data_IF_937161659708
#
_entry.id   IF_937161659708
#
_cell.length_a   1.000
_cell.length_b   1.000
_cell.length_c   1.000
_cell.angle_alpha   90.00
_cell.angle_beta   90.00
_cell.angle_gamma   90.00
#
_symmetry.space_group_name_H-M   'P 1'
#
loop_
_entity.id
_entity.type
_entity.pdbx_description
1 polymer ?
#
# COMPACT_ATOMS: atom_id res chain seq x y z
N UNK A 1 0.99 12.10 -21.28
CA UNK A 1 0.26 11.29 -19.88
C UNK A 1 -1.11 10.98 -20.65
N UNK A 2 -1.63 10.00 -20.77
CA UNK A 2 -2.95 9.98 -21.71
C UNK A 2 -3.83 10.85 -20.63
N UNK A 3 -4.83 11.35 -21.23
CA UNK A 3 -5.85 12.30 -20.41
C UNK A 3 -6.27 11.01 -19.52
N UNK A 4 -6.39 11.05 -18.09
CA UNK A 4 -7.40 10.26 -17.19
C UNK A 4 -8.46 10.55 -18.19
N UNK A 5 -9.54 9.40 -17.63
CA UNK A 5 -11.08 9.73 -17.84
C UNK A 5 -11.54 10.23 -16.78
N UNK A 6 -12.14 11.26 -17.05
CA UNK A 6 -12.96 12.17 -16.37
C UNK A 6 -13.99 11.18 -15.25
N UNK A 7 -13.87 11.39 -14.19
CA UNK A 7 -15.02 10.65 -13.50
C UNK A 7 -16.24 10.78 -13.34
N UNK A 8 -16.66 9.64 -13.63
CA UNK A 8 -18.34 9.77 -13.62
C UNK A 8 -19.23 10.36 -12.44
N UNK A 9 -20.14 11.43 -12.51
CA UNK A 9 -21.05 11.88 -11.47
C UNK A 9 -20.96 10.98 -10.59
N UNK A 10 -21.04 11.21 -9.20
CA UNK A 10 -21.13 10.20 -7.81
C UNK A 10 -22.32 9.51 -8.15
N UNK A 11 -23.08 7.88 -8.32
CA UNK A 11 -23.91 7.67 -7.78
C UNK A 11 -24.66 8.33 -6.44
N UNK A 12 -25.77 8.25 -6.42
CA UNK A 12 -26.46 8.50 -5.42
C UNK A 12 -25.75 7.77 -3.89
N UNK A 13 -25.00 8.93 -2.74
CA UNK A 13 -24.93 7.45 -1.73
C UNK A 13 -25.69 6.43 -1.01
N UNK A 14 -24.75 4.98 -0.81
CA UNK A 14 -25.94 4.75 -0.23
C UNK A 14 -26.45 4.88 1.55
N UNK A 15 -28.06 4.16 1.34
CA UNK A 15 -28.33 4.84 2.57
C UNK A 15 -27.72 3.96 3.95
N UNK A 16 -27.33 2.72 3.39
CA UNK A 16 -26.65 2.01 4.38
C UNK A 16 -25.47 1.01 4.04
N UNK A 17 -24.01 0.84 4.62
CA UNK A 17 -23.36 0.31 4.37
C UNK A 17 -22.93 -0.35 6.12
N UNK A 18 -22.28 -1.71 6.01
CA UNK A 18 -21.60 -2.20 7.21
C UNK A 18 -20.73 -1.99 7.19
N UNK A 19 -19.47 -1.60 6.14
CA UNK A 19 -18.09 -0.60 6.33
C UNK A 19 -18.34 0.48 5.67
N UNK A 20 -18.10 1.40 6.39
CA UNK A 20 -17.44 2.47 5.51
C UNK A 20 -16.33 2.87 5.86
N UNK A 21 -15.31 3.24 4.72
CA UNK A 21 -14.16 3.55 4.43
C UNK A 21 -13.72 4.78 3.94
N UNK A 22 -12.93 5.42 4.91
CA UNK A 22 -12.93 7.09 3.99
C UNK A 22 -11.20 7.04 3.98
N UNK A 23 -11.31 7.35 2.20
CA UNK A 23 -9.85 7.55 1.35
C UNK A 23 -9.80 6.78 0.64
N UNK A 24 -9.74 6.87 -0.95
CA UNK A 24 -9.32 5.93 -1.97
C UNK A 24 -7.57 5.54 -1.91
N UNK A 25 -6.91 5.90 -0.69
CA UNK A 25 -5.80 5.47 -1.00
C UNK A 25 -5.05 4.10 -1.02
N UNK A 26 -4.15 3.53 -0.98
CA UNK A 26 -3.85 2.09 -0.71
C UNK A 26 -4.24 1.39 0.73
N UNK A 27 -3.48 2.18 1.50
CA UNK A 27 -4.58 1.73 3.05
C UNK A 27 -6.32 1.29 2.77
N UNK A 28 -6.76 2.26 2.40
CA UNK A 28 -8.26 1.81 2.08
C UNK A 28 -8.51 0.95 1.00
N UNK A 29 -7.91 0.67 0.19
CA UNK A 29 -8.31 0.22 -0.73
C UNK A 29 -7.68 -1.58 -0.62
N UNK A 30 -6.77 -1.63 -0.14
CA UNK A 30 -6.18 -2.98 0.29
C UNK A 30 -6.96 -3.23 1.50
N UNK A 31 -7.50 -2.55 2.69
CA UNK A 31 -9.03 -2.83 3.70
C UNK A 31 -9.75 -2.86 3.04
N UNK A 32 -10.27 -2.61 1.99
CA UNK A 32 -11.57 -3.02 0.97
C UNK A 32 -11.50 -4.43 0.55
N UNK A 33 -10.36 -4.59 0.68
CA UNK A 33 -9.87 -6.04 -0.61
C UNK A 33 -9.94 -7.11 0.23
N UNK A 34 -9.61 -6.65 1.36
CA UNK A 34 -8.97 -7.89 2.61
C UNK A 34 -10.39 -8.78 3.19
N UNK A 35 -11.00 -6.94 3.50
CA UNK A 35 -12.56 -7.21 3.69
C UNK A 35 -13.49 -8.13 3.31
N UNK A 36 -13.13 -7.72 1.66
CA UNK A 36 -14.41 -8.64 1.05
C UNK A 36 -13.71 -9.93 0.88
N UNK A 37 -12.68 -10.11 1.04
CA UNK A 37 -12.07 -11.83 0.62
C UNK A 37 -12.62 -12.25 1.76
N UNK A 38 -12.39 -11.82 3.08
CA UNK A 38 -12.84 -12.82 4.14
C UNK A 38 -14.41 -12.59 4.65
N UNK A 39 -15.07 -11.46 4.24
CA UNK A 39 -16.14 -11.36 4.86
C UNK A 39 -17.14 -11.14 2.98
N UNK A 40 -17.52 -11.96 2.22
CA UNK A 40 -17.95 -11.41 0.80
C UNK A 40 -19.68 -10.59 1.04
N UNK A 41 -20.27 -10.94 1.88
CA UNK A 41 -21.58 -10.61 2.28
C UNK A 41 -21.40 -8.99 2.64
N UNK A 42 -20.35 -8.08 3.38
CA UNK A 42 -20.47 -7.30 3.71
C UNK A 42 -20.63 -5.89 2.69
N UNK A 43 -21.41 -5.08 2.85
CA UNK A 43 -21.74 -4.18 2.11
C UNK A 43 -20.43 -2.94 2.63
N UNK A 44 -19.48 -3.17 1.37
CA UNK A 44 -18.49 -2.39 1.97
C UNK A 44 -18.21 -1.07 0.91
N UNK A 45 -18.52 0.36 1.51
CA UNK A 45 -18.20 1.85 0.77
C UNK A 45 -16.58 1.92 0.89
N UNK A 46 -16.70 2.30 -0.34
CA UNK A 46 -14.96 3.42 -0.11
C UNK A 46 -15.56 5.21 -0.01
N UNK A 47 -15.19 5.91 0.22
CA UNK A 47 -15.26 7.15 0.20
C UNK A 47 -13.88 7.99 -0.16
N UNK A 48 -13.93 8.71 -1.84
CA UNK A 48 -12.55 9.28 -1.78
C UNK A 48 -13.36 10.86 -2.19
N UNK A 49 -12.72 11.87 -1.55
CA UNK A 49 -12.97 13.47 -1.75
C UNK A 49 -12.47 13.81 -3.18
N UNK A 50 -11.90 13.48 -3.72
CA UNK A 50 -10.67 13.83 -5.31
C UNK A 50 -11.37 12.19 -5.92
N UNK A 51 -10.32 11.85 -6.53
CA UNK A 51 -10.22 10.78 -7.71
C UNK A 51 -9.64 9.12 -6.95
N UNK A 52 -9.71 8.21 -7.12
CA UNK A 52 -9.01 7.17 -6.34
C UNK A 52 -7.55 7.51 -6.85
N UNK A 53 -7.06 7.42 -6.01
CA UNK A 53 -5.43 7.43 -5.83
C UNK A 53 -4.81 9.02 -5.62
N UNK A 54 -5.64 10.08 -5.39
CA UNK A 54 -5.24 11.36 -5.88
C UNK A 54 -4.14 11.92 -4.32
N UNK A 55 -4.47 11.32 -3.37
CA UNK A 55 -3.25 11.71 -2.39
C UNK A 55 -1.72 10.88 -2.47
N UNK A 56 -1.24 10.38 -1.37
CA UNK A 56 0.38 10.32 -1.43
C UNK A 56 -0.06 8.85 -2.07
N UNK A 57 -0.65 7.59 -2.37
CA UNK A 57 -0.46 6.65 -3.45
C UNK A 57 -0.74 7.15 -4.46
N UNK A 58 -1.05 7.57 -5.03
CA UNK A 58 -1.00 7.96 -6.81
C UNK A 58 -0.16 8.86 -6.90
N UNK A 59 0.80 10.19 -6.22
CA UNK A 59 1.74 10.72 -6.80
C UNK A 59 3.18 10.31 -6.15
N UNK A 60 3.20 8.67 -5.81
CA UNK A 60 4.63 8.20 -5.26
C UNK A 60 5.24 7.80 -6.35
N UNK A 61 6.50 7.94 -6.24
CA UNK A 61 7.28 7.06 -7.85
C UNK A 61 7.29 5.76 -7.85
N UNK A 62 6.54 5.18 -7.65
CA UNK A 62 5.76 3.97 -7.57
C UNK A 62 6.70 2.56 -7.25
N UNK A 63 7.86 3.07 -6.40
CA UNK A 63 8.49 2.26 -5.25
C UNK A 63 8.32 1.39 -4.26
N UNK A 64 8.17 0.01 -4.11
CA UNK A 64 7.77 -1.40 -3.47
C UNK A 64 9.05 -1.62 -2.62
N UNK A 65 8.66 -1.15 -1.47
CA UNK A 65 9.97 -1.17 -0.80
C UNK A 65 9.44 -1.82 0.53
N UNK A 66 10.09 -2.69 1.40
CA UNK A 66 9.82 -3.20 2.61
C UNK A 66 10.93 -2.15 3.81
N UNK A 67 10.20 -0.85 3.77
CA UNK A 67 11.14 -0.36 4.60
C UNK A 67 10.26 0.67 5.69
N UNK A 68 10.67 0.76 6.66
CA UNK A 68 9.63 1.35 8.04
C UNK A 68 10.36 2.63 8.61
N UNK A 69 10.23 3.92 8.83
CA UNK A 69 10.56 4.95 9.21
C UNK A 69 11.37 4.91 10.78
N UNK A 70 12.40 5.16 10.89
CA UNK A 70 12.91 5.17 12.16
C UNK A 70 13.36 3.22 12.68
N UNK A 71 13.52 2.55 11.37
CA UNK A 71 13.75 1.03 11.53
C UNK A 71 15.43 0.97 12.02
N UNK A 72 16.14 1.61 11.90
CA UNK A 72 17.92 2.05 12.40
C UNK A 72 17.87 1.76 13.52
N UNK A 73 17.08 2.95 13.97
CA UNK A 73 16.85 3.27 15.90
C UNK A 73 16.40 1.91 16.59
N UNK A 74 15.45 1.65 16.01
CA UNK A 74 14.90 0.29 16.28
C UNK A 74 15.78 -1.39 15.94
N UNK A 75 16.97 -1.46 15.46
CA UNK A 75 17.21 -2.57 14.85
C UNK A 75 18.72 -2.44 15.78
N UNK A 76 19.30 -1.39 16.22
CA UNK A 76 20.58 -1.01 16.79
C UNK A 76 20.25 -0.59 18.32
N UNK A 77 19.22 -0.40 18.77
CA UNK A 77 18.23 0.05 19.81
C UNK A 77 18.09 -1.27 21.12
N UNK A 78 17.48 -0.78 22.20
CA UNK A 78 17.01 -2.37 23.21
C UNK A 78 15.62 -3.24 22.65
N UNK A 79 15.10 -2.24 21.70
CA UNK A 79 13.66 -3.25 20.75
C UNK A 79 14.38 -3.64 19.61
N UNK A 80 15.47 -4.78 19.79
CA UNK A 80 16.13 -5.08 18.29
C UNK A 80 15.23 -5.95 18.14
N UNK A 81 14.24 -7.13 18.93
CA UNK A 81 13.51 -8.15 18.63
C UNK A 81 12.36 -7.61 17.71
N UNK A 82 11.77 -6.57 18.16
CA UNK A 82 10.46 -6.04 17.77
C UNK A 82 11.04 -5.43 16.46
N UNK A 83 12.00 -4.82 15.97
CA UNK A 83 13.04 -3.96 14.68
C UNK A 83 12.95 -5.25 13.50
N UNK A 84 13.63 -6.29 14.30
CA UNK A 84 13.63 -7.16 13.17
C UNK A 84 12.15 -7.88 12.98
N UNK A 85 11.42 -8.24 13.47
CA UNK A 85 10.23 -8.45 13.27
C UNK A 85 9.21 -7.32 11.91
N UNK A 86 9.28 -6.24 12.71
CA UNK A 86 9.02 -5.10 12.03
C UNK A 86 9.16 -5.26 10.45
N UNK A 87 10.85 -5.33 9.80
CA UNK A 87 11.31 -5.32 8.89
C UNK A 87 11.19 -6.46 7.97
N UNK A 88 10.87 -7.79 8.62
CA UNK A 88 10.44 -9.06 8.38
C UNK A 88 9.12 -8.38 7.67
N UNK A 89 8.23 -8.01 8.50
CA UNK A 89 6.50 -7.49 8.35
C UNK A 89 6.59 -6.53 7.02
N UNK A 90 7.61 -5.58 6.85
CA UNK A 90 7.51 -5.18 5.84
C UNK A 90 8.13 -5.46 4.10
N UNK A 91 9.18 -6.47 4.43
CA UNK A 91 9.18 -6.95 3.23
C UNK A 91 8.38 -8.13 2.84
N UNK A 92 7.15 -8.43 3.60
CA UNK A 92 6.17 -10.05 3.78
C UNK A 92 5.53 -8.65 2.36
N UNK A 93 5.45 -7.35 2.83
CA UNK A 93 4.36 -6.75 2.15
C UNK A 93 4.65 -6.86 0.86
N UNK A 94 6.03 -6.27 0.09
CA UNK A 94 6.22 -6.24 -1.46
C UNK A 94 5.93 -7.77 -1.70
N UNK A 95 5.89 -8.90 -1.24
CA UNK A 95 5.71 -10.44 -1.94
C UNK A 95 3.86 -10.36 -1.61
N UNK A 96 3.22 -9.78 -0.91
CA UNK A 96 2.13 -9.94 -1.05
C UNK A 96 1.41 -8.71 -2.06
N UNK A 97 1.94 -7.69 -2.54
CA UNK A 97 1.18 -6.98 -3.88
C UNK A 97 1.50 -8.13 -4.76
N UNK A 98 3.21 -8.18 -5.56
CA UNK A 98 3.77 -9.14 -6.66
C UNK A 98 2.23 -10.41 -6.49
N UNK A 99 1.86 -11.19 -5.34
CA UNK A 99 0.76 -12.37 -5.36
C UNK A 99 -0.38 -12.10 -5.69
N UNK A 100 -0.80 -10.55 -4.96
CA UNK A 100 -1.80 -10.18 -5.48
C UNK A 100 -2.54 -9.84 -6.54
N UNK A 101 -0.82 -9.05 -7.48
CA UNK A 101 -1.10 -8.48 -8.79
C UNK A 101 -1.55 -9.91 -9.66
N UNK A 102 -0.52 -10.82 -8.98
CA UNK A 102 -0.53 -12.35 -9.96
C UNK A 102 -1.94 -12.90 -9.96
N UNK A 103 -2.89 -12.61 -8.58
CA UNK A 103 -3.91 -13.50 -8.63
C UNK A 103 -5.26 -12.92 -9.12
N UNK A 104 -5.23 -11.66 -8.96
CA UNK A 104 -6.20 -10.91 -9.33
C UNK A 104 -5.92 -10.13 -10.97
N UNK A 105 -4.62 -10.81 -11.52
CA UNK A 105 -4.38 -10.72 -12.99
C UNK A 105 -4.64 -9.08 -13.20
N UNK A 106 -3.55 -8.64 -12.54
CA UNK A 106 -3.26 -7.09 -12.38
C UNK A 106 -2.30 -6.65 -13.35
N UNK A 107 -2.29 -6.08 -14.25
CA UNK A 107 -1.19 -5.52 -15.19
C UNK A 107 -0.51 -3.90 -14.33
N UNK A 108 0.63 -3.96 -13.45
CA UNK A 108 0.67 -2.57 -12.57
C UNK A 108 2.07 -2.82 -13.22
N UNK A 109 3.12 -3.41 -14.09
CA UNK A 109 4.36 -3.83 -14.38
C UNK A 109 5.10 -4.05 -12.77
N UNK A 110 4.49 -4.95 -11.83
CA UNK A 110 4.98 -5.15 -10.80
C UNK A 110 6.37 -6.40 -10.99
N UNK A 111 7.75 -5.34 -11.06
CA UNK A 111 8.72 -6.06 -10.75
C UNK A 111 9.52 -6.69 -9.22
N UNK A 112 10.19 -7.38 -8.89
CA UNK A 112 10.42 -7.22 -7.56
C UNK A 112 12.34 -7.66 -7.93
N UNK A 113 12.62 -6.62 -8.20
CA UNK A 113 14.13 -6.52 -7.58
C UNK A 113 15.26 -6.42 -6.92
N UNK A 114 14.38 -5.85 -5.58
CA UNK A 114 14.91 -5.56 -4.34
C UNK A 114 15.27 -4.17 -4.46
N UNK A 115 16.51 -3.63 -3.36
CA UNK A 115 16.62 -2.34 -3.26
C UNK A 115 18.19 -2.33 -2.99
N UNK A 116 19.31 -1.38 -3.31
CA UNK A 116 20.28 -1.45 -3.21
C UNK A 116 20.88 -0.33 -2.83
N UNK A 117 21.39 -0.25 -1.26
CA UNK A 117 21.76 1.08 -0.94
C UNK A 117 23.64 1.30 -1.05
N UNK A 118 23.72 2.27 -1.45
CA UNK A 118 25.72 2.25 -1.58
C UNK A 118 26.08 3.49 -1.00
N UNK A 119 27.18 2.77 -0.18
CA UNK A 119 27.86 4.50 0.10
C UNK A 119 29.20 4.40 -1.28
N UNK A 120 29.00 5.88 -1.21
CA UNK A 120 29.81 6.35 -2.08
C UNK A 120 31.05 7.37 -1.64
N UNK A 121 31.05 7.26 -0.30
CA UNK A 121 32.15 7.56 0.49
C UNK A 121 33.36 6.92 1.24
N UNK A 122 34.29 7.17 1.47
CA UNK A 122 35.44 5.97 2.47
C UNK A 122 34.15 5.55 4.15
N UNK A 123 34.83 4.81 4.48
CA UNK A 123 34.13 4.43 5.90
C UNK A 123 35.18 5.29 6.82
N UNK A 124 34.25 6.30 7.31
CA UNK A 124 34.86 6.94 8.92
C UNK A 124 34.69 5.81 10.22
N UNK A 125 35.60 5.72 10.85
CA UNK A 125 35.59 4.95 11.78
C UNK A 125 35.33 5.39 13.39
#
# INVERSE_FOLDING_TARGET
>A
MDELPTPAPPDALPDHVDVAIVGGGFTGLWTAYYLHRHQPNLGIAVFEAETVGFGASGRNGGWCMGMAMGIEERLHGPEQPKGIELLRAMHDTVDEVGRVCQAENIDCHFAKGGTLSVATTEFHA
#
